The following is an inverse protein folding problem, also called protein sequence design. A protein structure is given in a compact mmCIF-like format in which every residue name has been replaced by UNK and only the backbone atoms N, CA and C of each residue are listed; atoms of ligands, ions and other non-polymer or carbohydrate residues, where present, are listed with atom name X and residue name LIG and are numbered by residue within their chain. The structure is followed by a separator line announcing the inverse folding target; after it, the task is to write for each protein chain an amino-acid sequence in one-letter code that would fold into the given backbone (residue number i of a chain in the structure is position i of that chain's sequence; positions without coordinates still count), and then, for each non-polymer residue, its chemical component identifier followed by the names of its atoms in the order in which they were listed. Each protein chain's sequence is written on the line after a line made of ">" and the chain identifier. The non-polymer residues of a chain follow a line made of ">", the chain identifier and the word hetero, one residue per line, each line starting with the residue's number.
data_IF_067798434359
#
_entry.id   IF_067798434359
#
_cell.length_a   1.000
_cell.length_b   1.000
_cell.length_c   1.000
_cell.angle_alpha   90.00
_cell.angle_beta   90.00
_cell.angle_gamma   90.00
#
_symmetry.space_group_name_H-M   'P 1'
#
loop_
_entity.id
_entity.type
_entity.pdbx_description
1 polymer ?
#
# COMPACT_ATOMS: atom_id res chain seq x y z
N UNK A 1 33.13 64.66 11.32
CA UNK A 1 32.55 63.60 11.75
C UNK A 1 31.73 62.80 10.84
N UNK A 2 32.01 61.92 10.19
CA UNK A 2 31.25 61.72 9.47
C UNK A 2 30.97 59.99 10.18
N UNK A 3 29.98 59.93 10.36
CA UNK A 3 29.28 58.29 11.17
C UNK A 3 28.53 57.67 9.71
N UNK A 4 29.60 56.73 9.49
CA UNK A 4 29.70 55.50 8.17
C UNK A 4 28.57 54.56 9.11
N UNK A 5 26.98 54.32 8.91
CA UNK A 5 26.85 53.84 9.46
C UNK A 5 26.65 52.22 7.66
N UNK A 6 27.10 51.14 8.38
CA UNK A 6 27.36 49.63 7.62
C UNK A 6 25.58 49.14 8.20
N UNK A 7 25.31 49.39 7.16
CA UNK A 7 24.09 48.33 7.47
C UNK A 7 23.99 46.75 7.06
N UNK A 8 23.46 46.47 8.27
CA UNK A 8 23.55 44.61 7.92
C UNK A 8 23.30 44.15 7.02
N UNK A 9 23.46 43.34 5.98
CA UNK A 9 23.10 42.58 4.92
C UNK A 9 22.32 41.61 5.49
N UNK A 10 21.08 41.66 5.09
CA UNK A 10 19.69 40.53 5.31
C UNK A 10 20.76 39.35 4.64
N UNK A 11 21.47 38.53 5.58
CA UNK A 11 21.31 37.44 4.62
C UNK A 11 19.93 36.39 4.03
N UNK A 12 19.73 36.82 2.47
CA UNK A 12 18.89 36.41 1.83
C UNK A 12 18.21 34.69 2.85
N UNK A 13 17.14 35.08 3.49
CA UNK A 13 16.48 33.13 3.67
C UNK A 13 16.10 32.94 2.03
N UNK A 14 17.36 31.52 2.20
CA UNK A 14 17.41 30.34 1.24
C UNK A 14 16.04 30.29 1.35
N UNK A 15 14.70 30.28 0.82
CA UNK A 15 13.19 29.16 0.68
C UNK A 15 13.78 28.20 -0.07
N UNK A 16 14.03 27.18 0.97
CA UNK A 16 14.75 26.06 0.52
C UNK A 16 13.24 25.61 -0.01
N UNK A 17 12.64 25.12 -1.36
CA UNK A 17 11.24 24.68 -2.47
C UNK A 17 11.51 23.40 -1.68
N UNK A 18 10.43 22.96 -0.55
CA UNK A 18 10.17 21.69 -0.72
C UNK A 18 9.58 21.03 -1.40
N UNK A 19 10.14 20.32 -2.48
CA UNK A 19 9.24 19.52 -3.25
C UNK A 19 8.65 18.37 -2.76
N UNK A 20 7.10 18.27 -2.71
CA UNK A 20 6.24 17.30 -2.51
C UNK A 20 6.79 15.92 -3.36
N UNK A 21 7.84 15.44 -4.27
CA UNK A 21 7.63 14.41 -5.53
C UNK A 21 7.77 13.27 -4.39
N UNK A 22 8.48 12.96 -3.43
CA UNK A 22 8.89 12.07 -2.37
C UNK A 22 7.96 11.50 -1.89
N UNK A 23 7.39 12.70 -1.18
CA UNK A 23 6.33 12.28 -0.49
C UNK A 23 4.79 11.77 -1.33
N UNK A 24 4.65 12.32 -2.56
CA UNK A 24 3.75 11.39 -3.54
C UNK A 24 4.09 10.18 -4.17
N UNK A 25 5.68 10.12 -4.16
CA UNK A 25 6.14 8.88 -4.68
C UNK A 25 6.37 7.29 -3.21
N UNK A 26 6.10 8.34 -2.16
CA UNK A 26 6.28 7.19 -1.03
C UNK A 26 4.71 6.89 -1.03
N UNK A 27 3.53 7.84 -1.27
CA UNK A 27 1.91 7.62 -1.06
C UNK A 27 1.95 6.45 -2.16
N UNK A 28 2.31 6.56 -3.34
CA UNK A 28 2.05 5.94 -4.13
C UNK A 28 2.54 4.19 -3.74
N UNK A 29 3.83 4.16 -3.46
CA UNK A 29 4.11 2.75 -2.99
C UNK A 29 3.37 2.14 -1.59
N UNK A 30 2.78 3.22 -0.66
CA UNK A 30 1.76 3.02 0.35
C UNK A 30 0.25 2.60 -0.63
N UNK A 31 0.20 2.88 -1.52
CA UNK A 31 -1.47 2.70 -2.25
C UNK A 31 -1.11 1.39 -2.27
N UNK A 32 -0.45 1.45 -2.80
CA UNK A 32 0.07 -0.37 -3.55
C UNK A 32 0.21 -1.41 -2.71
N UNK A 33 1.03 -0.93 -1.65
CA UNK A 33 1.39 -2.33 -0.40
C UNK A 33 -0.46 -2.58 -0.16
N UNK A 34 -0.95 -1.70 0.19
CA UNK A 34 -2.68 -1.62 0.47
C UNK A 34 -3.19 -2.14 -0.52
N UNK A 35 -3.51 -1.88 -1.49
CA UNK A 35 -4.06 -2.62 -2.27
C UNK A 35 -3.55 -3.86 -3.12
N UNK A 36 -2.06 -4.56 -2.56
CA UNK A 36 -1.95 -5.66 -2.49
C UNK A 36 -2.51 -6.52 -1.76
N UNK A 37 -3.28 -5.68 -0.44
CA UNK A 37 -3.46 -6.92 0.78
C UNK A 37 -5.29 -6.78 0.03
N UNK A 38 -5.76 -6.13 0.05
CA UNK A 38 -6.77 -6.11 -0.79
C UNK A 38 -7.34 -7.54 -1.36
N UNK A 39 -6.78 -7.52 -2.35
CA UNK A 39 -6.69 -8.89 -3.19
C UNK A 39 -6.10 -9.95 -2.29
N UNK A 40 -5.48 -10.14 -1.60
CA UNK A 40 -5.04 -11.37 -0.95
C UNK A 40 -6.00 -11.63 -0.10
N UNK A 41 -6.40 -10.53 0.83
CA UNK A 41 -7.62 -10.52 1.75
C UNK A 41 -9.11 -11.22 1.00
N UNK A 42 -9.52 -10.45 0.30
CA UNK A 42 -10.67 -10.89 -0.64
C UNK A 42 -10.41 -12.38 -1.32
N UNK A 43 -8.89 -12.81 -1.56
CA UNK A 43 -9.16 -14.31 -2.22
C UNK A 43 -9.00 -15.33 -0.86
N UNK A 44 -8.15 -14.97 -0.08
CA UNK A 44 -8.28 -15.87 1.20
C UNK A 44 -9.60 -15.94 1.93
N UNK A 45 -9.73 -14.85 2.46
CA UNK A 45 -11.50 -14.76 2.67
C UNK A 45 -12.49 -15.53 2.35
N UNK A 46 -12.27 -15.88 0.32
CA UNK A 46 -13.22 -16.31 -0.38
C UNK A 46 -13.14 -18.38 -0.24
N UNK A 47 -13.04 -19.06 0.68
CA UNK A 47 -12.60 -20.14 0.51
C UNK A 47 -13.80 -20.86 0.66
N UNK A 48 -13.69 -22.15 0.12
CA UNK A 48 -13.41 -23.53 0.30
C UNK A 48 -12.32 -24.37 0.13
N UNK A 49 -11.05 -23.66 -0.77
CA UNK A 49 -10.38 -23.98 -1.39
C UNK A 49 -9.95 -22.97 -2.45
N UNK A 50 -10.24 -21.48 -2.69
CA UNK A 50 -10.32 -20.57 -3.22
C UNK A 50 -10.46 -20.93 -4.53
N UNK A 51 -12.27 -20.89 -4.69
CA UNK A 51 -12.47 -20.47 -5.90
C UNK A 51 -12.83 -19.18 -6.42
N UNK A 52 -12.67 -19.15 -7.46
CA UNK A 52 -13.11 -17.07 -7.91
C UNK A 52 -14.93 -17.09 -8.33
N UNK A 53 -15.28 -16.65 -7.36
CA UNK A 53 -16.55 -16.66 -7.89
C UNK A 53 -16.42 -14.97 -7.89
N UNK A 54 -17.76 -14.59 -8.67
CA UNK A 54 -17.68 -13.25 -9.88
C UNK A 54 -17.87 -12.11 -9.36
N UNK A 55 -17.45 -12.04 -7.52
CA UNK A 55 -17.66 -10.90 -6.98
C UNK A 55 -15.80 -10.70 -6.31
N UNK A 56 -14.59 -11.45 -6.87
CA UNK A 56 -14.01 -11.47 -6.60
C UNK A 56 -13.06 -9.81 -6.64
N UNK A 57 -12.07 -9.13 -6.18
CA UNK A 57 -11.59 -8.27 -7.16
C UNK A 57 -10.44 -8.76 -8.00
N UNK A 58 -9.77 -10.00 -7.32
CA UNK A 58 -8.99 -11.06 -8.93
C UNK A 58 -9.80 -11.02 -9.82
N UNK A 59 -9.28 -10.63 -11.30
CA UNK A 59 -9.87 -11.06 -12.33
C UNK A 59 -9.84 -12.34 -12.89
N UNK A 60 -10.52 -12.65 -13.74
CA UNK A 60 -10.77 -14.15 -14.46
C UNK A 60 -9.28 -14.39 -14.52
N UNK A 61 -8.83 -13.60 -15.74
CA UNK A 61 -7.49 -13.96 -16.51
C UNK A 61 -6.42 -14.34 -15.99
N UNK A 62 -6.10 -13.63 -14.76
CA UNK A 62 -5.51 -14.12 -13.22
C UNK A 62 -4.98 -15.38 -13.04
N UNK A 63 -4.03 -16.06 -13.17
CA UNK A 63 -4.12 -17.81 -12.76
C UNK A 63 -3.55 -17.97 -11.57
N UNK A 64 -4.49 -19.11 -11.15
CA UNK A 64 -4.30 -19.50 -9.57
C UNK A 64 -3.82 -20.71 -10.24
N UNK A 65 -2.77 -21.24 -9.41
CA UNK A 65 -1.84 -22.32 -9.24
C UNK A 65 -1.66 -23.17 -7.77
N UNK A 66 -2.07 -24.22 -7.52
CA UNK A 66 -2.41 -24.69 -5.99
C UNK A 66 -1.03 -25.42 -5.68
N UNK A 67 -0.56 -25.54 -5.08
CA UNK A 67 1.02 -26.37 -4.74
C UNK A 67 0.79 -27.33 -3.36
N UNK A 68 -0.08 -26.52 -2.87
CA UNK A 68 -0.33 -27.43 -1.25
C UNK A 68 -1.82 -26.87 -1.20
N UNK A 69 -2.78 -27.71 -0.91
CA UNK A 69 -3.98 -27.62 -0.61
C UNK A 69 -4.58 -27.86 0.62
N UNK A 70 -3.45 -28.85 1.51
CA UNK A 70 -4.14 -29.74 2.74
C UNK A 70 -3.67 -28.50 4.34
N UNK A 71 -4.17 -27.82 5.10
CA UNK A 71 -3.88 -27.96 6.38
C UNK A 71 -4.21 -29.16 7.46
N UNK A 72 -4.24 -30.05 6.94
CA UNK A 72 -4.18 -31.50 7.87
C UNK A 72 -2.79 -32.23 8.23
N UNK A 73 -1.78 -32.05 7.21
CA UNK A 73 -0.26 -32.95 7.30
C UNK A 73 0.26 -31.72 8.09
N UNK A 74 0.53 -30.75 8.25
CA UNK A 74 0.91 -29.35 9.18
C UNK A 74 1.54 -28.65 8.32
N UNK A 75 1.52 -28.86 6.54
CA UNK A 75 2.34 -27.95 5.97
C UNK A 75 1.81 -26.83 5.76
N UNK A 76 0.83 -26.76 5.79
CA UNK A 76 -0.31 -25.54 5.45
C UNK A 76 -0.83 -25.37 3.68
N UNK A 77 -1.47 -24.56 3.27
CA UNK A 77 -1.71 -24.22 1.91
C UNK A 77 -0.51 -23.15 1.09
N UNK A 78 0.08 -23.42 -0.06
CA UNK A 78 0.64 -22.91 -1.08
C UNK A 78 0.24 -23.11 -1.95
N UNK A 79 0.17 -21.80 -2.52
CA UNK A 79 -0.31 -21.39 -3.80
C UNK A 79 -0.04 -19.96 -5.00
N UNK A 80 0.06 -19.88 -5.83
CA UNK A 80 0.93 -18.85 -6.38
C UNK A 80 -0.43 -18.25 -7.77
N UNK A 81 -0.34 -16.82 -7.78
CA UNK A 81 -1.38 -15.86 -7.96
C UNK A 81 -0.39 -15.25 -9.25
N UNK A 82 -0.61 -15.57 -11.15
CA UNK A 82 -0.02 -15.74 -11.77
C UNK A 82 -0.82 -14.19 -12.84
N UNK A 83 -0.33 -12.71 -12.78
CA UNK A 83 -0.96 -12.07 -13.50
C UNK A 83 -0.62 -11.69 -15.00
N UNK A 84 0.73 -12.49 -15.32
CA UNK A 84 1.32 -12.59 -16.56
C UNK A 84 2.54 -11.44 -16.54
N UNK A 85 2.71 -11.66 -17.86
CA UNK A 85 3.88 -10.51 -17.93
C UNK A 85 3.93 -8.78 -17.78
N UNK A 86 4.61 -8.09 -17.33
CA UNK A 86 4.19 -6.42 -17.40
C UNK A 86 3.55 -5.91 -18.99
N UNK A 87 3.99 -6.74 -19.97
CA UNK A 87 3.72 -6.07 -21.62
C UNK A 87 3.92 -4.60 -21.55
N UNK A 88 2.94 -4.42 -23.02
CA UNK A 88 2.47 -2.92 -23.28
C UNK A 88 1.99 -2.30 -22.70
N UNK A 89 2.27 -0.48 -22.15
CA UNK A 89 1.00 0.00 -21.72
C UNK A 89 -0.29 0.08 -22.45
N UNK A 90 -1.42 -0.02 -21.58
CA UNK A 90 -1.82 -0.21 -20.19
C UNK A 90 -0.65 -1.63 -19.70
N UNK A 91 -0.13 -1.65 -18.80
CA UNK A 91 0.81 -2.29 -18.92
C UNK A 91 0.39 -3.15 -17.35
N UNK A 92 0.36 -4.86 -17.99
CA UNK A 92 -0.05 -5.95 -17.04
C UNK A 92 -1.84 -5.88 -17.33
N UNK A 93 -2.78 -6.69 -16.06
CA UNK A 93 -3.84 -7.00 -16.30
C UNK A 93 -5.03 -6.09 -15.16
N UNK A 94 -5.89 -5.88 -16.17
CA UNK A 94 -6.93 -4.96 -15.14
C UNK A 94 -7.39 -6.05 -14.20
N UNK A 95 -7.54 -5.34 -12.84
CA UNK A 95 -8.25 -5.84 -11.40
C UNK A 95 -9.33 -5.18 -11.79
N UNK A 96 -10.60 -5.81 -10.80
CA UNK A 96 -11.72 -5.11 -10.51
C UNK A 96 -11.73 -3.75 -9.66
N UNK A 97 -10.83 -3.68 -8.40
CA UNK A 97 -10.38 -2.78 -8.50
C UNK A 97 -9.59 -1.83 -9.13
N UNK A 98 -9.89 -1.74 -10.63
CA UNK A 98 -9.07 -0.57 -10.95
C UNK A 98 -7.15 -0.76 -11.29
N UNK A 99 -7.00 -1.26 -10.40
CA UNK A 99 -5.67 -1.46 -10.82
C UNK A 99 -5.51 -2.58 -11.54
N UNK A 100 -3.71 -2.15 -12.00
CA UNK A 100 -3.34 -3.24 -13.06
C UNK A 100 -2.03 -3.68 -12.29
N UNK A 101 -2.37 -5.12 -12.65
CA UNK A 101 -1.23 -5.66 -11.85
C UNK A 101 -0.33 -6.81 -13.19
N UNK A 102 0.70 -6.76 -12.49
CA UNK A 102 1.57 -8.35 -13.40
C UNK A 102 2.72 -9.04 -12.76
N UNK A 103 3.13 -9.88 -12.83
CA UNK A 103 4.39 -11.11 -12.36
C UNK A 103 3.25 -11.87 -11.25
N UNK A 104 3.91 -11.82 -10.64
CA UNK A 104 3.69 -13.35 -9.58
C UNK A 104 3.77 -13.02 -8.48
N UNK A 105 2.78 -13.48 -7.35
CA UNK A 105 2.58 -13.49 -5.70
C UNK A 105 2.66 -15.23 -5.74
N UNK A 106 3.63 -15.63 -4.53
CA UNK A 106 3.51 -16.79 -3.80
C UNK A 106 3.18 -16.70 -2.67
N UNK A 107 2.19 -17.18 -2.25
CA UNK A 107 1.26 -17.16 -0.64
C UNK A 107 1.25 -18.53 -0.04
N UNK A 108 1.57 -18.45 1.34
CA UNK A 108 1.90 -19.48 2.01
C UNK A 108 1.17 -19.44 3.43
N UNK A 109 -0.46 -19.82 3.44
CA UNK A 109 -0.95 -20.07 4.78
C UNK A 109 -0.52 -21.00 6.03
N UNK A 110 -0.27 -21.06 7.02
CA UNK A 110 0.07 -21.94 7.87
C UNK A 110 -1.47 -22.76 8.26
N UNK A 111 -2.71 -22.27 8.59
CA UNK A 111 -3.98 -22.77 8.49
C UNK A 111 -4.82 -22.04 8.43
N UNK A 112 -6.16 -22.73 7.89
CA UNK A 112 -7.40 -21.53 7.41
C UNK A 112 -7.29 -20.00 8.01
N UNK A 113 -7.61 -19.43 6.63
CA UNK A 113 -7.45 -17.99 7.12
C UNK A 113 -8.53 -17.35 7.78
N UNK A 114 -9.37 -18.20 8.26
CA UNK A 114 -10.74 -17.44 9.28
C UNK A 114 -9.94 -17.89 10.68
N UNK A 115 -8.69 -18.45 10.89
CA UNK A 115 -8.48 -19.11 12.91
C UNK A 115 -7.33 -17.64 13.03
N UNK A 116 -7.79 -17.19 13.93
CA UNK A 116 -6.78 -17.03 14.64
C UNK A 116 -5.50 -17.18 14.72
N UNK A 117 -4.15 -16.05 14.73
CA UNK A 117 -3.07 -16.84 14.80
C UNK A 117 -2.77 -18.00 13.42
N UNK A 118 -3.39 -17.38 12.18
CA UNK A 118 -3.28 -17.55 11.12
C UNK A 118 -2.07 -17.03 10.84
N UNK A 119 -0.98 -17.02 10.13
CA UNK A 119 -0.13 -16.81 8.92
C UNK A 119 0.14 -16.58 7.71
N UNK A 120 -0.63 -15.69 6.88
CA UNK A 120 -0.15 -15.60 5.90
C UNK A 120 1.30 -15.16 5.10
N UNK A 121 1.77 -15.86 4.53
CA UNK A 121 3.58 -15.24 4.27
C UNK A 121 3.29 -15.23 2.59
N UNK A 122 3.64 -14.02 2.43
CA UNK A 122 3.45 -13.11 0.76
C UNK A 122 4.93 -13.32 0.26
N UNK A 123 5.15 -13.76 -0.66
CA UNK A 123 6.50 -13.64 -1.48
C UNK A 123 6.09 -13.28 -2.36
N UNK A 124 6.75 -12.22 -3.18
CA UNK A 124 7.10 -11.58 -4.04
C UNK A 124 8.93 -11.87 -5.03
N UNK A 125 8.40 -12.72 -6.15
CA UNK A 125 9.74 -13.65 -6.59
C UNK A 125 10.68 -12.63 -7.06
N UNK A 126 12.25 -12.18 -7.40
CA UNK A 126 12.78 -11.76 -7.78
C UNK A 126 12.92 -11.93 -9.63
N UNK A 127 12.74 -13.74 -9.67
CA UNK A 127 12.55 -13.72 -11.27
C UNK A 127 11.36 -13.63 -11.83
N UNK A 128 10.71 -13.61 -11.30
CA UNK A 128 9.01 -12.55 -11.57
C UNK A 128 8.53 -11.61 -11.05
N UNK A 129 8.89 -10.71 -11.06
CA UNK A 129 8.82 -9.40 -9.61
C UNK A 129 7.46 -8.91 -9.83
N UNK A 130 6.79 -8.86 -8.94
CA UNK A 130 4.49 -8.52 -8.70
C UNK A 130 5.15 -6.83 -9.15
N UNK A 131 4.27 -6.84 -10.17
CA UNK A 131 3.87 -5.29 -10.05
C UNK A 131 2.56 -4.63 -10.05
N UNK A 132 2.08 -3.32 -9.63
CA UNK A 132 0.77 -3.33 -9.51
C UNK A 132 1.01 -1.38 -9.24
N UNK A 133 -0.27 -0.91 -10.25
CA UNK A 133 -0.19 0.60 -10.30
C UNK A 133 -1.60 0.74 -11.47
N UNK A 134 -1.40 2.02 -12.01
CA UNK A 134 -2.42 2.34 -13.07
C UNK A 134 -2.31 1.90 -14.37
N UNK A 135 -1.38 0.82 -15.14
CA UNK A 135 -1.03 0.43 -15.91
C UNK A 135 -0.17 1.20 -17.13
N UNK A 136 0.41 3.03 -16.38
CA UNK A 136 1.47 3.71 -16.97
C UNK A 136 2.65 3.94 -16.30
N UNK A 137 2.51 3.66 -14.38
CA UNK A 137 3.29 3.49 -13.93
C UNK A 137 2.83 2.52 -12.66
N UNK A 138 4.31 1.50 -12.83
CA UNK A 138 3.88 0.37 -11.76
C UNK A 138 4.71 0.45 -11.06
N UNK A 139 4.40 -0.14 -9.76
CA UNK A 139 5.42 0.12 -8.70
C UNK A 139 5.91 -1.73 -8.75
N UNK A 140 7.10 -1.68 -8.57
CA UNK A 140 7.43 -3.26 -8.45
C UNK A 140 7.76 -3.61 -7.01
N UNK A 141 6.98 -4.80 -6.87
CA UNK A 141 7.63 -5.24 -5.42
C UNK A 141 8.72 -6.70 -5.65
N UNK A 142 9.24 -6.86 -4.82
CA UNK A 142 10.17 -8.32 -4.53
C UNK A 142 11.12 -8.42 -2.68
N UNK A 143 10.46 -9.47 -2.41
CA UNK A 143 10.46 -9.64 -1.38
C UNK A 143 9.13 -10.14 -0.42
N UNK A 144 9.22 -9.96 1.09
CA UNK A 144 8.22 -11.03 1.73
C UNK A 144 7.38 -9.90 2.75
N UNK A 145 5.90 -10.16 2.73
CA UNK A 145 5.32 -9.29 3.55
C UNK A 145 4.72 -10.68 4.45
N UNK A 146 4.02 -10.34 5.87
CA UNK A 146 3.83 -11.20 6.51
C UNK A 146 2.05 -10.59 6.89
N UNK A 147 0.75 -11.12 7.14
CA UNK A 147 -0.03 -11.11 7.47
C UNK A 147 -0.30 -12.31 8.41
N UNK A 148 -0.81 -11.55 9.98
CA UNK A 148 -0.89 -12.27 10.80
C UNK A 148 -2.49 -11.92 11.75
N UNK A 149 -3.67 -12.65 11.46
CA UNK A 149 -4.81 -12.83 11.99
C UNK A 149 -4.90 -12.83 13.29
N UNK A 150 -4.88 -11.16 14.07
CA UNK A 150 -4.49 -11.24 15.90
C UNK A 150 -6.36 -11.65 16.46
N UNK A 151 -6.99 -11.31 15.80
CA UNK A 151 -8.30 -11.85 15.98
C UNK A 151 -9.53 -11.84 14.97
N UNK A 152 -10.81 -11.62 15.41
CA UNK A 152 -11.92 -11.82 14.46
C UNK A 152 -11.81 -10.92 13.31
N UNK A 153 -11.78 -9.44 14.05
CA UNK A 153 -11.42 -8.26 12.73
C UNK A 153 -10.62 -7.30 12.71
N UNK A 154 -9.44 -8.25 13.30
CA UNK A 154 -8.00 -7.54 13.27
C UNK A 154 -6.90 -8.09 12.50
N UNK A 155 -6.05 -7.75 11.79
CA UNK A 155 -5.11 -8.33 10.84
C UNK A 155 -3.48 -7.49 10.97
N UNK A 156 -2.30 -7.65 11.50
CA UNK A 156 -1.26 -7.39 11.53
C UNK A 156 -0.40 -7.51 10.29
N UNK A 157 0.22 -6.08 9.40
CA UNK A 157 0.81 -6.82 7.96
C UNK A 157 2.47 -6.04 8.87
N UNK A 158 3.63 -6.89 8.91
CA UNK A 158 4.67 -6.58 8.96
C UNK A 158 5.38 -6.53 7.50
N UNK A 159 6.44 -6.38 6.86
CA UNK A 159 6.97 -6.53 5.84
C UNK A 159 8.46 -7.13 6.42
N UNK A 160 8.93 -8.31 5.80
CA UNK A 160 9.85 -8.73 6.51
C UNK A 160 11.70 -8.13 5.94
N UNK A 161 11.33 -8.37 4.71
CA UNK A 161 11.95 -7.80 3.75
C UNK A 161 11.09 -7.46 2.72
N UNK A 162 10.93 -6.20 2.06
CA UNK A 162 10.56 -5.79 0.82
C UNK A 162 11.28 -4.80 -0.02
N UNK A 163 11.45 -4.80 -0.79
CA UNK A 163 12.18 -3.67 -1.72
C UNK A 163 11.02 -2.70 -2.78
N UNK A 164 11.04 -2.19 -3.06
CA UNK A 164 9.81 -1.73 -3.90
C UNK A 164 10.68 -0.72 -4.75
N UNK A 165 10.23 -0.27 -6.13
CA UNK A 165 10.92 1.09 -7.17
C UNK A 165 11.67 -0.30 -8.37
N UNK A 166 12.06 0.49 -9.53
CA UNK A 166 12.81 -0.21 -10.10
C UNK A 166 14.37 -0.72 -10.01
N UNK A 167 14.72 -2.21 -10.72
CA UNK A 167 16.03 -2.51 -10.72
C UNK A 167 17.07 -1.98 -10.10
N UNK A 168 17.57 -1.81 -9.11
CA UNK A 168 19.45 -1.08 -9.51
C UNK A 168 18.76 0.27 -8.72
N UNK A 169 17.32 0.68 -8.50
CA UNK A 169 17.15 1.55 -7.77
C UNK A 169 15.71 1.69 -6.39
N UNK A 170 15.99 0.63 -6.09
CA UNK A 170 14.97 0.25 -5.19
C UNK A 170 15.20 0.48 -3.87
N UNK A 171 14.26 0.88 -3.18
CA UNK A 171 14.18 1.30 -1.80
C UNK A 171 13.51 0.48 -0.87
N UNK A 172 14.44 0.06 0.27
CA UNK A 172 13.42 -0.84 1.17
C UNK A 172 12.37 0.12 1.83
N UNK A 173 11.37 -1.08 2.27
CA UNK A 173 10.34 -0.46 2.61
C UNK A 173 10.24 -1.16 3.84
N UNK A 174 9.68 -0.69 4.98
CA UNK A 174 9.44 -1.49 6.37
C UNK A 174 8.12 -1.38 6.47
N UNK A 175 7.18 -1.76 6.90
CA UNK A 175 5.64 -1.64 7.49
C UNK A 175 5.67 -2.58 8.37
N UNK A 176 4.84 -1.68 9.35
CA UNK A 176 4.23 -2.64 10.72
C UNK A 176 2.51 -1.41 10.94
N UNK A 177 1.65 -2.19 10.09
CA UNK A 177 0.78 -2.34 10.07
C UNK A 177 -0.79 -2.60 10.67
N UNK A 178 -1.22 -2.24 11.84
CA UNK A 178 -2.60 -2.73 11.76
C UNK A 178 -4.31 -2.37 11.27
N UNK A 179 -4.47 -3.60 10.60
CA UNK A 179 -5.67 -3.70 9.77
C UNK A 179 -6.69 -4.01 10.73
N UNK A 180 -7.88 -3.53 10.49
CA UNK A 180 -9.16 -3.56 11.32
C UNK A 180 -10.37 -3.54 10.20
N UNK A 181 -10.98 -4.71 10.01
CA UNK A 181 -12.34 -4.76 9.83
C UNK A 181 -13.58 -3.97 10.51
N UNK A 182 -14.21 -2.70 10.32
CA UNK A 182 -15.25 -1.75 10.94
C UNK A 182 -16.45 -2.65 10.31
N UNK A 183 -16.78 -2.87 9.38
CA UNK A 183 -17.60 -3.79 8.25
C UNK A 183 -17.57 -4.85 8.07
N UNK A 184 -17.92 -5.78 8.25
CA UNK A 184 -17.65 -7.34 7.89
C UNK A 184 -19.09 -7.64 7.01
N UNK A 185 -18.68 -7.82 5.57
CA UNK A 185 -19.91 -8.29 4.82
C UNK A 185 -20.03 -9.69 4.91
N UNK A 186 -19.14 -10.53 5.16
CA UNK A 186 -18.87 -12.14 5.69
C UNK A 186 -17.45 -12.59 4.57
N UNK A 187 -17.81 -13.09 3.08
CA UNK A 187 -17.24 -13.64 2.33
C UNK A 187 -16.50 -12.84 1.25
N UNK A 188 -15.67 -12.66 1.26
CA UNK A 188 -14.76 -11.76 0.04
C UNK A 188 -14.61 -10.05 1.00
N UNK A 189 -14.20 -9.34 0.36
CA UNK A 189 -13.92 -7.30 0.80
C UNK A 189 -15.28 -6.63 0.76
N UNK A 190 -15.79 -7.40 -0.75
CA UNK A 190 -16.37 -6.33 -1.12
C UNK A 190 -17.46 -5.96 -0.34
N UNK A 191 -17.80 -4.68 -0.45
CA UNK A 191 -18.51 -3.71 0.43
C UNK A 191 -18.25 -3.94 1.76
N UNK A 192 -17.24 -4.25 2.39
CA UNK A 192 -16.48 -4.00 3.61
C UNK A 192 -15.79 -1.98 3.58
N UNK A 193 -15.81 -1.65 5.10
CA UNK A 193 -15.10 -0.92 5.69
C UNK A 193 -13.63 -1.44 6.34
N UNK A 194 -12.82 -0.54 6.24
CA UNK A 194 -11.43 -1.17 6.34
C UNK A 194 -10.54 0.12 7.12
N UNK A 195 -9.81 -0.33 8.11
CA UNK A 195 -9.08 0.99 8.85
C UNK A 195 -7.85 0.56 8.35
N UNK A 196 -6.74 0.69 8.17
CA UNK A 196 -4.99 0.75 8.31
C UNK A 196 -4.52 1.70 9.20
N UNK A 197 -4.41 1.58 10.63
CA UNK A 197 -3.15 2.29 11.18
C UNK A 197 -1.62 1.99 10.94
N UNK A 198 -0.89 2.35 11.37
CA UNK A 198 0.76 2.06 12.43
C UNK A 198 1.52 3.15 11.10
N UNK A 199 2.74 2.33 10.78
CA UNK A 199 3.90 3.28 10.44
C UNK A 199 4.12 2.49 8.68
N UNK A 200 4.91 2.99 7.74
CA UNK A 200 5.70 2.87 7.11
C UNK A 200 7.25 3.72 6.45
N UNK A 201 7.90 2.79 6.49
CA UNK A 201 9.09 3.95 6.51
C UNK A 201 9.84 2.90 5.07
N UNK A 202 10.28 4.06 3.78
CA UNK A 202 10.55 3.60 2.42
C UNK A 202 12.36 4.60 2.93
N UNK A 203 13.37 3.59 2.85
CA UNK A 203 14.76 4.04 2.91
C UNK A 203 15.25 3.45 1.56
N UNK A 204 16.14 4.25 1.21
CA UNK A 204 17.34 4.01 0.02
C UNK A 204 18.76 4.80 0.44
N UNK A 205 19.76 4.59 0.04
CA UNK A 205 21.17 4.94 0.46
C UNK A 205 21.39 6.40 0.60
N UNK A 206 20.45 7.55 -0.16
CA UNK A 206 20.37 9.06 -0.05
C UNK A 206 19.25 9.47 1.09
N UNK A 207 17.99 8.94 0.91
CA UNK A 207 16.88 9.76 1.65
C UNK A 207 16.21 8.46 2.48
N UNK A 208 15.51 8.53 3.45
CA UNK A 208 14.26 8.24 4.21
C UNK A 208 13.13 8.69 4.39
N UNK A 209 12.01 7.89 4.54
CA UNK A 209 10.93 9.10 4.19
C UNK A 209 9.68 7.82 5.52
N UNK A 210 9.31 8.21 6.44
CA UNK A 210 8.96 7.83 7.50
C UNK A 210 7.13 8.25 7.51
N UNK A 211 6.35 7.30 7.16
CA UNK A 211 4.62 7.54 7.29
C UNK A 211 4.24 7.09 8.56
N UNK A 212 3.52 7.86 9.12
CA UNK A 212 3.03 7.18 10.15
C UNK A 212 1.44 8.20 10.57
N UNK A 213 0.22 6.81 10.85
CA UNK A 213 -1.16 7.08 11.38
C UNK A 213 -1.28 8.02 11.98
N UNK A 214 -1.79 9.31 11.72
CA UNK A 214 -2.66 9.60 12.95
C UNK A 214 -3.98 9.86 12.94
N UNK A 215 -4.17 9.21 11.98
CA UNK A 215 -5.97 8.86 12.07
C UNK A 215 -5.74 7.74 10.78
N UNK A 216 -6.39 6.63 11.50
CA UNK A 216 -6.26 5.49 10.30
C UNK A 216 -6.63 5.20 8.79
N UNK A 217 -6.49 5.14 7.86
CA UNK A 217 -6.68 5.30 6.41
C UNK A 217 -7.69 4.41 6.50
N UNK A 218 -9.09 4.89 5.84
CA UNK A 218 -10.22 4.23 5.80
C UNK A 218 -9.86 3.52 4.33
N UNK A 219 -10.69 2.55 4.35
CA UNK A 219 -11.24 1.88 2.80
C UNK A 219 -12.78 1.46 2.93
N UNK A 220 -12.98 1.93 1.77
CA UNK A 220 -14.57 1.50 1.47
C UNK A 220 -14.63 0.70 0.02
N UNK A 221 -15.02 -0.88 0.35
CA UNK A 221 -14.64 -1.94 -1.29
C UNK A 221 -16.07 -1.99 -2.11
N UNK A 222 -16.63 -0.88 -2.50
CA UNK A 222 -17.28 -1.12 -3.53
C UNK A 222 -16.76 -0.75 -4.54
N UNK A 223 -17.45 -1.36 -5.75
CA UNK A 223 -16.51 -1.39 -6.98
C UNK A 223 -15.77 -0.21 -7.25
N UNK A 224 -16.37 0.72 -6.90
CA UNK A 224 -16.22 2.37 -7.32
C UNK A 224 -15.03 2.88 -6.86
N UNK A 225 -14.83 2.34 -5.59
CA UNK A 225 -14.21 2.90 -4.62
C UNK A 225 -12.79 2.04 -3.91
N UNK A 226 -13.01 1.31 -4.09
CA UNK A 226 -11.92 -0.18 -3.58
C UNK A 226 -10.54 0.81 -4.20
N UNK A 227 -10.33 1.39 -5.52
CA UNK A 227 -9.17 1.81 -5.40
C UNK A 227 -8.34 3.05 -4.68
N UNK A 228 -9.34 3.63 -4.02
CA UNK A 228 -8.98 4.72 -3.01
C UNK A 228 -9.31 4.64 -1.71
N UNK A 229 -8.30 5.55 -1.30
CA UNK A 229 -8.16 5.60 0.43
C UNK A 229 -9.73 7.29 0.34
N UNK A 230 -10.20 6.54 1.20
CA UNK A 230 -11.48 7.93 1.62
C UNK A 230 -11.59 8.67 2.82
N UNK A 231 -10.65 8.27 3.83
CA UNK A 231 -10.58 9.46 5.09
C UNK A 231 -9.20 8.67 5.27
N UNK A 232 -8.93 9.55 6.67
CA UNK A 232 -7.50 9.50 7.58
C UNK A 232 -6.01 10.19 7.44
N UNK A 233 -5.42 10.66 8.34
CA UNK A 233 -4.25 11.36 7.99
C UNK A 233 -2.89 10.51 8.29
N UNK A 234 -2.55 11.13 7.71
CA UNK A 234 -0.75 10.37 8.15
C UNK A 234 0.11 11.88 8.32
N UNK A 235 1.40 11.54 9.57
CA UNK A 235 2.23 12.46 9.51
C UNK A 235 3.27 12.24 8.37
N UNK A 236 4.20 12.97 8.70
CA UNK A 236 5.26 11.98 7.47
C UNK A 236 6.70 13.16 7.87
N UNK A 237 7.53 12.35 7.76
CA UNK A 237 8.93 12.98 7.77
C UNK A 237 10.18 12.32 7.15
N UNK A 238 10.62 13.41 6.68
CA UNK A 238 11.81 13.34 5.52
C UNK A 238 13.06 13.40 6.17
N UNK A 239 14.45 12.17 6.26
CA UNK A 239 15.62 12.66 6.88
C UNK A 239 16.20 13.92 6.29
N UNK A 240 15.74 14.69 5.38
CA UNK A 240 16.05 15.59 5.03
C UNK A 240 15.79 16.71 4.96
N UNK A 241 14.46 17.05 5.49
CA UNK A 241 13.69 18.14 6.10
C UNK A 241 13.23 17.52 7.67
N UNK A 242 12.94 19.32 8.14
CA UNK A 242 12.85 19.39 9.34
C UNK A 242 11.23 19.87 9.51
N UNK A 243 10.62 20.10 8.47
CA UNK A 243 9.36 20.57 8.18
C UNK A 243 8.43 19.79 8.66
N UNK A 244 7.04 20.40 8.97
CA UNK A 244 5.96 19.33 10.06
C UNK A 244 5.02 19.22 8.16
N UNK A 245 4.76 17.72 8.65
CA UNK A 245 4.32 17.24 6.95
C UNK A 245 3.29 16.76 7.12
N UNK A 246 1.94 16.88 6.85
CA UNK A 246 1.28 16.03 7.24
C UNK A 246 0.08 16.03 5.52
N UNK A 247 -0.65 14.47 5.64
CA UNK A 247 -1.31 13.70 4.22
C UNK A 247 -2.96 13.54 4.55
N UNK A 248 -3.49 14.47 4.06
CA UNK A 248 -5.28 14.55 4.84
C UNK A 248 -5.81 13.63 3.42
N UNK A 249 -6.22 12.62 3.44
CA UNK A 249 -6.96 11.87 2.70
C UNK A 249 -8.54 12.20 2.38
N UNK A 250 -9.48 13.13 3.22
CA UNK A 250 -10.19 13.77 2.75
C UNK A 250 -10.45 15.01 3.25
N UNK A 251 -9.61 16.08 2.48
CA UNK A 251 -9.43 17.61 2.83
C UNK A 251 -10.91 18.13 2.45
N UNK A 252 -11.81 17.68 2.17
CA UNK A 252 -13.20 18.10 1.63
C UNK A 252 -14.24 17.77 2.83
N UNK A 253 -13.94 16.12 3.90
CA UNK A 253 -14.51 15.98 4.48
C UNK A 253 -16.12 15.39 4.48
N UNK A 254 -15.74 14.97 3.45
CA UNK A 254 -17.01 13.81 2.44
C UNK A 254 -16.71 12.75 2.34
N UNK A 255 -15.86 11.72 2.41
CA UNK A 255 -15.40 10.57 2.20
C UNK A 255 -15.81 10.35 0.69
N UNK A 256 -15.34 11.02 -0.34
CA UNK A 256 -15.41 10.83 -1.50
C UNK A 256 -14.09 10.07 -2.34
N UNK A 257 -14.39 8.87 -3.36
CA UNK A 257 -14.37 8.40 -3.68
C UNK A 257 -13.74 8.91 -5.05
N UNK A 258 -12.82 9.94 -4.70
CA UNK A 258 -11.74 11.08 -5.77
C UNK A 258 -10.76 10.89 -5.60
N UNK A 259 -9.66 10.12 -5.17
CA UNK A 259 -8.38 9.84 -4.52
C UNK A 259 -7.71 11.41 -4.93
N UNK A 260 -8.64 12.17 -3.73
CA UNK A 260 -7.79 13.54 -3.44
C UNK A 260 -7.25 13.25 -2.35
N UNK A 261 -5.94 13.90 -1.75
CA UNK A 261 -5.38 14.42 -0.75
C UNK A 261 -4.83 16.01 -0.60
N UNK A 262 -4.77 16.45 0.30
CA UNK A 262 -3.90 17.60 0.70
C UNK A 262 -2.44 17.05 1.44
N UNK A 263 -1.66 17.44 0.77
CA UNK A 263 -0.49 17.92 1.42
C UNK A 263 -0.29 18.84 2.47
N UNK A 264 -0.22 19.38 3.54
CA UNK A 264 0.22 20.14 3.89
C UNK A 264 1.69 20.10 4.51
N UNK A 265 2.28 21.14 4.35
CA UNK A 265 3.40 21.01 4.97
C UNK A 265 3.71 22.93 5.11
N UNK A 266 4.05 22.71 6.29
CA UNK A 266 4.33 23.89 7.53
C UNK A 266 3.22 24.79 7.82
N UNK A 267 2.09 23.78 7.37
CA UNK A 267 0.37 24.65 7.59
C UNK A 267 0.42 25.27 6.48
N UNK A 268 0.88 25.31 5.01
CA UNK A 268 0.44 25.48 3.65
C UNK A 268 -0.34 24.06 3.63
N UNK A 269 -0.86 24.27 2.81
CA UNK A 269 -1.84 22.89 1.94
C UNK A 269 -2.29 22.91 0.40
N UNK A 270 -1.03 22.03 -0.30
CA UNK A 270 -1.53 21.48 -1.93
C UNK A 270 -2.47 20.32 -2.14
N UNK A 271 -3.35 20.42 -2.86
CA UNK A 271 -4.03 19.21 -2.98
C UNK A 271 -3.55 18.70 -4.60
N UNK A 272 -3.76 17.10 -4.57
CA UNK A 272 -3.37 16.25 -4.90
C UNK A 272 -4.34 15.36 -6.18
N UNK A 273 -4.59 15.09 -6.68
CA UNK A 273 -4.89 13.49 -7.11
C UNK A 273 -3.60 12.24 -7.40
N UNK A 274 -3.41 11.35 -6.57
CA UNK A 274 -2.59 10.54 -6.76
C UNK A 274 -2.73 9.26 -7.24
#
# INVERSE_FOLDING_TARGET
>A
MVIFLCGCTEDSVIEIKEDNETTLTSLETLSELISTFDILDDLASSHDAFKKKENELLPSDAKLTYHDVSFIDGTGVDFEIDFGKLGNEPSGLLCKDGKYRAGKILVKLTRPYSEIGTVMTVVFPKEQPFYSGDGSNMERFVGTIKLTREDDDEITLITETLESGQAGSASDVSADLLITKEVDNGIGILNDEVLFGGELKIENAASSVEMKSIQPLKKVYSLICAKNIVGGELSVKLSESISDIYIDFDPDNDEACDNKVAIVINGKSVIYNY
#
